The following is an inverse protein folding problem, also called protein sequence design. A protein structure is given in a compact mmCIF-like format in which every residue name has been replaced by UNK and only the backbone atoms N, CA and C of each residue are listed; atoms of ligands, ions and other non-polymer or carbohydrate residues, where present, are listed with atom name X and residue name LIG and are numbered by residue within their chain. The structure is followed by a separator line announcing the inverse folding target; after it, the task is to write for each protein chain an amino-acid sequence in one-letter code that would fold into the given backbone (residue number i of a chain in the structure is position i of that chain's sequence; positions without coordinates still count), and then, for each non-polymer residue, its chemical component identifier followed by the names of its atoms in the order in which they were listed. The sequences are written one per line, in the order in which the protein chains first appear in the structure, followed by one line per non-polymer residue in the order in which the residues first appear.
data_IF_951887545720
#
_entry.id   IF_951887545720
#
_cell.length_a   1.000
_cell.length_b   1.000
_cell.length_c   1.000
_cell.angle_alpha   90.00
_cell.angle_beta   90.00
_cell.angle_gamma   90.00
#
_symmetry.space_group_name_H-M   'P 1'
#
loop_
_entity.id
_entity.type
_entity.pdbx_description
1 polymer ?
#
# COMPACT_ATOMS: atom_id res chain seq x y z
N UNK A 1 0.84 8.30 -13.95
CA UNK A 1 0.50 6.90 -15.13
C UNK A 1 0.16 5.74 -13.61
N UNK A 2 -0.52 4.84 -14.07
CA UNK A 2 -1.10 3.44 -13.16
C UNK A 2 -0.17 2.31 -13.44
N UNK A 3 -0.15 1.44 -12.51
CA UNK A 3 1.69 0.47 -12.89
C UNK A 3 0.92 -0.55 -11.43
N UNK A 4 1.36 -1.73 -12.52
CA UNK A 4 1.46 -3.10 -11.09
C UNK A 4 2.86 -3.40 -11.48
N UNK A 5 3.76 -3.32 -10.59
CA UNK A 5 4.75 -4.37 -9.83
C UNK A 5 4.74 -4.99 -9.29
N UNK A 6 4.96 -6.74 -9.64
CA UNK A 6 5.01 -7.53 -8.94
C UNK A 6 6.41 -8.35 -8.47
N UNK A 7 6.84 -8.82 -7.69
CA UNK A 7 8.13 -8.84 -6.83
C UNK A 7 7.97 -10.58 -6.43
N UNK A 8 8.72 -10.99 -6.29
CA UNK A 8 8.93 -12.94 -6.04
C UNK A 8 10.13 -13.02 -5.70
N UNK A 9 10.58 -13.71 -4.77
CA UNK A 9 12.26 -14.28 -3.85
C UNK A 9 11.64 -15.36 -3.67
N UNK A 10 12.44 -16.47 -4.26
CA UNK A 10 13.05 -17.70 -4.75
C UNK A 10 11.84 -18.88 -5.24
N UNK A 11 11.05 -17.77 -6.10
CA UNK A 11 9.81 -18.24 -6.22
C UNK A 11 8.14 -18.38 -5.44
N UNK A 12 9.02 -17.22 -4.16
CA UNK A 12 7.91 -16.91 -3.07
C UNK A 12 7.41 -15.77 -3.40
N UNK A 13 5.93 -15.02 -3.16
CA UNK A 13 5.39 -13.97 -3.21
C UNK A 13 5.78 -12.75 -2.02
N UNK A 14 6.85 -11.77 -2.84
CA UNK A 14 7.51 -11.05 -1.51
C UNK A 14 6.17 -9.62 -1.98
N UNK A 15 6.26 -8.87 -2.66
CA UNK A 15 5.07 -7.88 -2.55
C UNK A 15 4.83 -7.37 -4.06
N UNK A 16 3.83 -6.77 -3.99
CA UNK A 16 3.26 -6.03 -5.03
C UNK A 16 2.85 -4.59 -4.72
N UNK A 17 3.09 -3.66 -5.62
CA UNK A 17 3.15 -1.89 -5.71
C UNK A 17 1.84 -1.50 -6.99
N UNK A 18 1.34 -1.29 -6.56
CA UNK A 18 -0.08 -0.70 -7.32
C UNK A 18 0.45 0.91 -6.97
N UNK A 19 0.59 1.59 -8.43
CA UNK A 19 0.26 3.11 -8.44
C UNK A 19 -0.89 3.22 -8.95
N UNK A 20 -1.91 4.51 -8.48
CA UNK A 20 -2.88 4.91 -9.15
C UNK A 20 -2.95 6.67 -8.95
N UNK A 21 -3.71 7.04 -9.83
CA UNK A 21 -4.22 8.48 -9.91
C UNK A 21 -5.67 8.85 -9.62
N UNK A 22 -6.45 9.89 -8.89
CA UNK A 22 -7.95 11.02 -8.73
C UNK A 22 -8.40 10.17 -7.32
N UNK A 23 -8.50 11.23 -7.10
CA UNK A 23 -9.26 11.22 -5.85
C UNK A 23 -10.67 10.32 -5.88
N UNK A 24 -11.22 10.19 -6.90
CA UNK A 24 -12.35 9.32 -7.55
C UNK A 24 -12.10 7.85 -7.30
N UNK A 25 -10.70 7.26 -7.93
CA UNK A 25 -10.56 5.88 -7.68
C UNK A 25 -9.75 5.41 -6.58
N UNK A 26 -9.45 6.67 -5.57
CA UNK A 26 -8.50 6.68 -4.02
C UNK A 26 -10.23 6.37 -3.22
N UNK A 27 -11.36 6.66 -3.05
CA UNK A 27 -12.35 6.45 -2.89
C UNK A 27 -12.97 5.20 -3.06
N UNK A 28 -12.65 4.56 -4.73
CA UNK A 28 -12.92 3.32 -4.66
C UNK A 28 -12.39 2.26 -4.04
N UNK A 29 -11.15 3.03 -3.96
CA UNK A 29 -9.94 1.63 -3.19
C UNK A 29 -9.73 1.30 -2.54
N UNK A 30 -10.48 2.42 -1.34
CA UNK A 30 -10.54 2.74 -0.08
C UNK A 30 -11.68 1.60 0.49
N UNK A 31 -12.92 1.90 -0.06
CA UNK A 31 -14.09 1.43 -0.04
C UNK A 31 -13.80 -0.06 -0.15
N UNK A 32 -13.03 -1.09 -1.26
CA UNK A 32 -12.79 -1.71 -1.49
C UNK A 32 -12.00 -2.74 -0.49
N UNK A 33 -11.06 -1.97 0.19
CA UNK A 33 -10.00 -2.41 1.08
C UNK A 33 -11.09 -2.92 2.22
N UNK A 34 -11.60 -1.43 2.76
CA UNK A 34 -12.13 -1.58 3.82
C UNK A 34 -13.09 -2.77 3.78
N UNK A 35 -14.47 -2.80 2.94
CA UNK A 35 -15.13 -4.24 2.46
C UNK A 35 -14.28 -5.50 2.77
N UNK A 36 -13.53 -5.44 2.44
CA UNK A 36 -12.75 -6.76 2.43
C UNK A 36 -11.97 -7.47 3.44
N UNK A 37 -10.75 -6.19 4.03
CA UNK A 37 -9.95 -6.37 5.06
C UNK A 37 -10.52 -5.46 6.31
N UNK A 38 -11.83 -5.07 6.47
CA UNK A 38 -12.04 -4.87 7.49
C UNK A 38 -12.37 -3.23 7.41
N UNK A 39 -13.50 -2.03 8.64
CA UNK A 39 -12.95 -0.66 8.23
C UNK A 39 -12.00 -0.49 9.44
N UNK A 40 -11.72 0.62 9.11
CA UNK A 40 -10.84 1.45 9.68
C UNK A 40 -11.01 2.45 11.01
N UNK A 41 -10.91 2.58 11.59
CA UNK A 41 -10.87 3.26 12.51
C UNK A 41 -10.96 5.01 11.98
N UNK A 42 -11.49 5.59 11.60
CA UNK A 42 -11.95 7.55 11.18
C UNK A 42 -11.60 7.85 12.21
N UNK A 43 -10.71 8.46 12.72
CA UNK A 43 -10.14 9.88 13.71
C UNK A 43 -10.67 10.83 13.21
N UNK A 44 -11.92 11.54 13.02
CA UNK A 44 -12.45 12.53 12.10
C UNK A 44 -11.61 13.97 12.74
N UNK A 45 -11.54 14.66 11.33
CA UNK A 45 -9.94 15.58 11.67
C UNK A 45 -8.63 15.05 10.80
N UNK A 46 -8.48 13.96 10.82
CA UNK A 46 -7.37 13.63 9.83
C UNK A 46 -7.50 13.79 8.39
N UNK A 47 -8.65 13.52 8.20
CA UNK A 47 -8.85 13.98 6.31
C UNK A 47 -8.76 15.13 6.45
N UNK A 48 -9.32 16.38 7.19
CA UNK A 48 -9.48 17.66 7.28
C UNK A 48 -8.49 18.29 6.84
N UNK A 49 -6.96 18.10 7.20
CA UNK A 49 -5.53 18.12 6.96
C UNK A 49 -4.71 17.38 6.92
N UNK A 50 -4.72 16.25 5.97
CA UNK A 50 -3.54 15.54 5.49
C UNK A 50 -3.68 15.84 3.69
N UNK A 51 -2.50 16.45 3.52
CA UNK A 51 -2.05 16.22 2.15
C UNK A 51 -1.31 14.95 1.66
N UNK A 52 -1.00 13.85 3.14
CA UNK A 52 -0.83 12.61 2.99
C UNK A 52 -1.98 11.52 3.93
N UNK A 53 -2.38 11.01 3.09
CA UNK A 53 -3.64 10.17 3.70
C UNK A 53 -2.87 8.29 3.77
N UNK A 54 -2.74 8.00 5.30
CA UNK A 54 -1.88 6.82 5.35
C UNK A 54 -3.08 4.97 5.71
N UNK A 55 -3.26 4.22 5.96
CA UNK A 55 -4.09 3.39 5.43
C UNK A 55 -3.50 2.16 6.06
N UNK A 56 -3.60 1.19 6.58
CA UNK A 56 -2.88 -0.23 7.04
C UNK A 56 -3.85 -1.45 7.47
N UNK A 57 -3.72 -2.05 6.99
CA UNK A 57 -4.53 -3.43 7.10
C UNK A 57 -3.66 -4.88 7.37
N UNK A 58 -3.45 -5.24 8.16
CA UNK A 58 -2.60 -6.52 8.95
C UNK A 58 -3.22 -7.55 9.28
N UNK A 59 -2.89 -8.48 8.20
CA UNK A 59 -3.17 -10.10 7.90
C UNK A 59 -1.81 -11.10 8.94
N UNK A 60 -2.14 -12.61 8.50
CA UNK A 60 -1.23 -13.54 9.53
C UNK A 60 0.06 -13.24 8.47
N UNK A 61 -0.21 -13.58 6.93
CA UNK A 61 0.79 -13.72 6.04
C UNK A 61 1.32 -12.56 5.49
N UNK A 62 -0.02 -11.21 5.46
CA UNK A 62 0.36 -9.64 4.39
C UNK A 62 -0.07 -9.06 5.43
N UNK A 63 0.45 -7.72 4.72
CA UNK A 63 0.77 -6.54 4.92
C UNK A 63 0.25 -5.62 4.30
N UNK A 64 -1.07 -4.83 4.36
CA UNK A 64 -1.63 -3.93 2.91
C UNK A 64 -1.38 -2.49 3.36
N UNK A 65 -0.56 -1.55 2.61
CA UNK A 65 -0.26 -0.58 3.51
C UNK A 65 -0.75 0.45 1.85
N UNK A 66 -1.64 1.47 2.38
CA UNK A 66 -2.42 2.44 1.40
C UNK A 66 -1.89 3.89 1.60
N UNK A 67 -1.05 4.77 1.03
CA UNK A 67 -1.14 5.80 0.94
C UNK A 67 -1.44 6.38 -0.10
N UNK A 68 -1.83 7.34 0.33
CA UNK A 68 -2.84 8.71 -0.72
C UNK A 68 -2.53 10.41 -0.64
N UNK A 69 -1.33 10.92 -1.61
CA UNK A 69 -1.22 12.32 -1.49
C UNK A 69 -2.32 12.99 -2.22
N UNK A 70 -3.20 14.04 -1.93
CA UNK A 70 -4.23 14.41 -1.74
C UNK A 70 -3.63 15.58 -2.91
N UNK A 71 -2.74 16.41 -2.93
CA UNK A 71 -2.14 16.92 -3.24
C UNK A 71 -1.09 17.46 -4.53
N UNK A 72 -0.85 15.38 -5.04
CA UNK A 72 -1.32 15.20 -6.25
C UNK A 72 -1.83 14.24 -7.06
N UNK A 73 -2.91 13.60 -6.07
CA UNK A 73 -4.08 13.18 -6.24
C UNK A 73 -3.17 11.27 -6.80
N UNK A 74 -2.09 11.21 -5.92
CA UNK A 74 -1.76 9.95 -6.03
C UNK A 74 -1.75 9.04 -5.26
N UNK A 75 -2.27 7.84 -5.75
CA UNK A 75 -2.48 6.14 -4.59
C UNK A 75 -0.87 5.64 -4.98
N UNK A 76 -0.60 4.96 -3.31
CA UNK A 76 0.65 3.83 -3.83
C UNK A 76 0.27 3.03 -2.81
N UNK A 77 -0.37 1.38 -3.28
CA UNK A 77 -0.52 0.31 -2.63
C UNK A 77 0.32 -0.21 -2.46
N UNK A 78 0.95 -0.95 -0.74
CA UNK A 78 2.16 -2.17 -0.92
C UNK A 78 1.34 -2.85 -0.55
N UNK A 79 1.43 -4.50 -1.43
CA UNK A 79 0.90 -5.95 -0.94
C UNK A 79 2.33 -6.27 -0.32
N UNK A 80 2.53 -6.70 0.86
CA UNK A 80 3.69 -7.36 1.15
C UNK A 80 3.56 -8.65 2.05
N UNK A 81 4.57 -9.68 1.81
CA UNK A 81 4.99 -10.88 2.60
C UNK A 81 5.44 -10.52 3.83
N UNK A 82 4.47 -10.50 4.82
CA UNK A 82 5.05 -10.46 6.59
C UNK A 82 6.11 -11.18 6.80
N UNK A 83 6.71 -12.52 5.79
CA UNK A 83 8.09 -13.13 6.36
C UNK A 83 8.97 -12.97 5.30
N UNK A 84 8.22 -12.76 4.00
CA UNK A 84 9.95 -12.12 3.07
C UNK A 84 10.15 -10.73 3.04
N UNK A 85 9.23 -9.86 3.26
CA UNK A 85 9.24 -8.10 3.09
C UNK A 85 10.83 -7.79 3.95
N UNK A 86 11.00 -8.50 5.16
CA UNK A 86 12.24 -8.21 5.94
C UNK A 86 13.46 -8.52 4.87
N UNK A 87 13.48 -9.69 4.45
CA UNK A 87 14.95 -10.34 3.65
C UNK A 87 14.60 -9.56 2.52
N UNK A 88 13.84 -8.54 1.67
CA UNK A 88 13.89 -7.89 0.44
C UNK A 88 14.14 -6.42 0.48
N UNK A 89 14.10 -5.86 1.99
CA UNK A 89 14.71 -4.31 2.37
C UNK A 89 16.45 -4.50 2.23
N UNK A 90 17.07 -5.74 2.70
CA UNK A 90 18.15 -5.97 2.62
C UNK A 90 19.09 -6.33 0.95
N UNK A 91 18.18 -7.40 0.61
CA UNK A 91 18.45 -7.68 -1.30
C UNK A 91 18.58 -6.67 -1.71
N UNK A 92 18.03 -5.42 -1.68
CA UNK A 92 17.52 -3.96 -2.82
C UNK A 92 18.68 -3.16 -2.52
N UNK A 93 19.63 -3.59 -0.83
CA UNK A 93 20.07 -2.25 -0.26
C UNK A 93 21.88 -2.91 -1.21
N UNK A 94 21.88 -4.50 -0.75
CA UNK A 94 23.38 -4.82 -1.50
C UNK A 94 23.22 -5.19 -2.96
N UNK A 95 22.29 -4.62 -4.09
CA UNK A 95 22.18 -4.70 -5.00
C UNK A 95 22.41 -3.06 -5.60
N UNK A 96 22.77 -1.95 -4.97
CA UNK A 96 22.83 -0.71 -5.09
C UNK A 96 24.20 0.20 -4.56
N UNK A 97 25.04 -0.80 -4.55
CA UNK A 97 26.12 -0.62 -4.12
C UNK A 97 27.39 -0.93 -5.21
#
# INVERSE_FOLDING_TARGET
MSSILYVSLDDQFARVVIRYEGEQVHKQVLRHLEGRFGQLDRVPGQMARGLTQQYNWRGTDTEINLTYQAGTERGYIFIDSRTLAPRFNDDITDSAE
#
